data_IF_283161857034
#
_entry.id   IF_283161857034
#
_cell.length_a   1.000
_cell.length_b   1.000
_cell.length_c   1.000
_cell.angle_alpha   90.00
_cell.angle_beta   90.00
_cell.angle_gamma   90.00
#
_symmetry.space_group_name_H-M   'P 1'
#
loop_
_entity.id
_entity.type
_entity.pdbx_description
1 polymer ?
#
# COMPACT_ATOMS: atom_id res chain seq x y z
N UNK A 1 16.62 -28.42 24.51
CA UNK A 1 15.26 -27.32 24.40
C UNK A 1 16.06 -26.28 23.75
N UNK A 2 16.03 -25.90 22.73
CA UNK A 2 16.59 -24.65 21.91
C UNK A 2 15.83 -23.24 22.66
N UNK A 3 16.44 -23.17 23.55
CA UNK A 3 15.70 -21.33 23.46
C UNK A 3 15.52 -20.79 22.28
N UNK A 4 14.13 -20.53 21.33
CA UNK A 4 14.36 -19.59 20.40
C UNK A 4 14.46 -18.04 21.01
N UNK A 5 15.61 -17.61 20.76
CA UNK A 5 15.96 -16.19 20.99
C UNK A 5 14.43 -15.16 20.36
N UNK A 6 13.90 -14.71 21.18
CA UNK A 6 12.59 -13.69 21.10
C UNK A 6 13.59 -12.40 20.44
N UNK A 7 13.38 -11.95 19.34
CA UNK A 7 13.89 -10.90 18.63
C UNK A 7 13.11 -10.07 18.26
N UNK A 8 13.24 -9.06 19.15
CA UNK A 8 12.33 -7.97 19.11
C UNK A 8 12.02 -7.49 17.74
N UNK A 9 10.65 -7.17 17.04
CA UNK A 9 10.45 -6.56 16.16
C UNK A 9 10.44 -5.04 16.59
N UNK A 10 11.44 -4.37 15.81
CA UNK A 10 11.54 -2.69 16.18
C UNK A 10 10.23 -1.78 15.08
N UNK A 11 9.32 -0.82 15.30
CA UNK A 11 8.55 -0.35 14.57
C UNK A 11 9.01 0.14 13.22
N UNK A 12 9.99 0.83 12.87
CA UNK A 12 11.13 0.83 11.81
C UNK A 12 12.28 0.44 11.36
N UNK A 13 12.91 0.64 10.16
CA UNK A 13 13.76 0.28 9.93
C UNK A 13 14.07 -0.68 8.98
N UNK A 14 12.99 -0.97 8.00
CA UNK A 14 13.22 -1.94 6.40
C UNK A 14 13.78 -1.27 5.87
N UNK A 15 14.97 -1.99 4.97
CA UNK A 15 15.04 -1.77 3.81
C UNK A 15 14.27 -2.03 2.55
N UNK A 16 13.33 -2.94 2.61
CA UNK A 16 12.50 -3.22 1.46
C UNK A 16 11.12 -3.40 1.55
N UNK A 17 9.97 -3.41 1.45
CA UNK A 17 8.76 -3.84 1.77
C UNK A 17 8.88 -5.28 1.86
N UNK A 18 9.60 -5.99 1.15
CA UNK A 18 9.55 -7.67 1.54
C UNK A 18 10.51 -8.31 3.38
N UNK A 19 11.34 -7.12 3.41
CA UNK A 19 11.61 -7.39 4.79
C UNK A 19 10.41 -6.70 5.96
N UNK A 20 9.92 -6.08 5.33
CA UNK A 20 8.87 -5.61 6.56
C UNK A 20 7.51 -6.67 6.49
N UNK A 21 7.41 -7.73 5.32
CA UNK A 21 6.27 -8.26 5.77
C UNK A 21 6.68 -9.51 6.10
N UNK A 22 7.98 -10.18 5.97
CA UNK A 22 8.50 -11.02 7.10
C UNK A 22 7.92 -10.61 8.34
N UNK A 23 8.26 -9.35 9.01
CA UNK A 23 7.88 -8.83 10.06
C UNK A 23 6.56 -9.27 10.42
N UNK A 24 6.08 -8.60 9.71
CA UNK A 24 4.21 -8.61 9.32
C UNK A 24 3.68 -9.88 10.11
N UNK A 25 4.33 -10.97 8.72
CA UNK A 25 3.97 -12.70 9.10
C UNK A 25 4.54 -13.04 10.87
N UNK A 26 5.90 -12.21 10.94
CA UNK A 26 6.38 -13.10 12.33
C UNK A 26 5.15 -12.35 13.53
N UNK A 27 5.02 -11.16 13.29
CA UNK A 27 3.97 -10.58 14.14
C UNK A 27 2.45 -11.15 14.63
N UNK A 28 2.30 -11.71 13.47
CA UNK A 28 0.90 -12.90 13.40
C UNK A 28 0.27 -11.50 12.47
N UNK A 29 0.39 -10.93 11.73
CA UNK A 29 -0.86 -9.53 11.10
C UNK A 29 -1.30 -10.51 10.19
N UNK A 30 -0.46 -11.54 9.79
CA UNK A 30 -0.85 -12.46 8.53
C UNK A 30 -0.23 -14.09 8.69
N UNK A 31 -1.17 -14.65 9.07
CA UNK A 31 -0.74 -16.29 9.24
C UNK A 31 -1.02 -16.83 7.93
N UNK A 32 -0.41 -18.16 8.20
CA UNK A 32 0.08 -19.03 7.09
C UNK A 32 -1.48 -19.40 6.36
N UNK A 33 -2.52 -19.30 7.19
CA UNK A 33 -4.18 -19.97 6.95
C UNK A 33 -4.92 -19.06 6.67
N UNK A 34 -4.40 -17.75 6.75
CA UNK A 34 -5.33 -17.00 6.67
C UNK A 34 -5.49 -16.62 4.66
N UNK A 35 -7.02 -16.55 4.82
CA UNK A 35 -7.10 -16.08 3.28
C UNK A 35 -6.89 -14.10 3.23
N UNK A 36 -6.31 -14.27 2.01
CA UNK A 36 -5.29 -13.16 1.75
C UNK A 36 -5.58 -12.39 1.02
N UNK A 37 -5.61 -11.30 0.46
CA UNK A 37 -5.61 -10.65 -1.10
C UNK A 37 -4.82 -9.39 -0.42
N UNK A 38 -3.92 -9.29 -1.65
CA UNK A 38 -3.57 -7.83 -2.43
C UNK A 38 -3.79 -7.29 -3.19
N UNK A 39 -4.47 -6.10 -3.05
CA UNK A 39 -5.55 -5.28 -4.14
C UNK A 39 -4.55 -4.68 -5.05
N UNK A 40 -3.31 -4.17 -4.78
CA UNK A 40 -2.07 -3.67 -4.98
C UNK A 40 -0.77 -4.23 -5.97
N UNK A 41 -1.32 -5.22 -6.33
CA UNK A 41 0.08 -6.26 -6.42
C UNK A 41 1.31 -5.88 -7.01
N UNK A 42 0.85 -4.74 -8.31
CA UNK A 42 2.18 -4.05 -8.92
C UNK A 42 3.08 -5.29 -9.41
N UNK A 43 4.05 -5.46 -9.24
CA UNK A 43 4.87 -6.55 -9.69
C UNK A 43 5.62 -7.72 -8.50
N UNK A 44 4.77 -7.60 -7.38
CA UNK A 44 4.44 -8.75 -6.26
C UNK A 44 5.69 -8.99 -5.48
N UNK A 45 6.23 -6.94 -5.54
CA UNK A 45 8.20 -6.76 -4.66
C UNK A 45 7.68 -6.97 -2.68
N UNK A 46 6.46 -7.01 -2.66
CA UNK A 46 6.04 -7.00 -1.03
C UNK A 46 6.47 -8.64 -0.51
N UNK A 47 6.39 -9.50 -2.00
CA UNK A 47 6.40 -10.76 -1.58
C UNK A 47 7.73 -11.80 -2.34
N UNK A 48 8.56 -10.98 -2.47
CA UNK A 48 9.97 -11.85 -2.86
C UNK A 48 10.57 -12.56 -1.81
N UNK A 49 10.25 -12.00 -0.63
CA UNK A 49 11.14 -12.68 0.89
C UNK A 49 10.18 -13.60 1.12
N UNK A 50 8.47 -13.75 0.74
CA UNK A 50 7.97 -14.51 1.88
C UNK A 50 6.45 -14.88 0.57
N UNK A 51 6.23 -16.17 0.61
CA UNK A 51 5.43 -17.24 -0.38
C UNK A 51 4.35 -17.01 0.71
N UNK A 52 2.83 -16.56 0.50
CA UNK A 52 2.21 -17.03 2.05
C UNK A 52 1.45 -18.69 1.25
N UNK A 53 1.28 -19.55 2.20
CA UNK A 53 1.22 -20.83 1.76
C UNK A 53 -0.52 -21.06 2.03
N UNK A 54 -1.00 -20.31 2.22
CA UNK A 54 -2.49 -20.17 2.43
C UNK A 54 -3.32 -19.51 1.10
N UNK A 55 -4.81 -19.65 1.12
CA UNK A 55 -5.41 -18.95 -0.49
C UNK A 55 -5.19 -17.98 -0.22
N UNK A 56 -4.75 -17.41 -1.27
CA UNK A 56 -3.95 -15.94 -1.70
C UNK A 56 -4.62 -15.64 -2.72
N UNK A 57 -5.36 -14.09 -3.06
CA UNK A 57 -5.87 -13.51 -4.15
C UNK A 57 -4.73 -12.09 -4.44
N UNK A 58 -4.76 -12.00 -5.76
CA UNK A 58 -4.01 -10.84 -6.28
C UNK A 58 -4.86 -9.84 -7.26
N UNK A 59 -4.69 -8.78 -6.83
CA UNK A 59 -5.38 -7.83 -8.19
C UNK A 59 -3.93 -7.11 -9.22
N UNK A 60 -4.11 -7.43 -9.91
CA UNK A 60 -2.91 -7.06 -11.10
C UNK A 60 -3.12 -6.01 -12.49
N UNK A 61 -2.78 -5.73 -13.72
CA UNK A 61 -3.17 -5.11 -14.14
C UNK A 61 -2.39 -5.91 -15.14
N UNK A 62 -2.81 -6.15 -16.35
CA UNK A 62 -1.65 -7.31 -17.18
C UNK A 62 -0.21 -6.59 -17.54
N UNK A 63 -0.42 -5.69 -17.68
CA UNK A 63 1.29 -4.76 -17.89
C UNK A 63 2.30 -5.02 -16.55
N UNK A 64 1.89 -5.44 -15.19
CA UNK A 64 2.56 -5.13 -14.38
C UNK A 64 2.86 -6.93 -13.95
N UNK A 65 2.12 -7.98 -14.43
CA UNK A 65 1.58 -9.32 -13.81
C UNK A 65 3.25 -9.93 -14.17
N UNK A 66 4.04 -10.44 -12.64
CA UNK A 66 4.73 -11.26 -13.17
C UNK A 66 3.77 -13.06 -12.18
N UNK A 67 3.90 -13.81 -13.06
CA UNK A 67 3.10 -14.45 -12.24
C UNK A 67 3.34 -15.56 -11.31
N UNK A 68 2.91 -15.19 -10.17
CA UNK A 68 3.19 -16.34 -8.39
C UNK A 68 3.01 -18.02 -9.02
N UNK A 69 3.94 -18.56 -9.17
CA UNK A 69 4.06 -20.13 -9.87
C UNK A 69 3.23 -20.78 -8.36
N UNK A 70 2.51 -20.23 -7.67
CA UNK A 70 1.97 -21.25 -6.51
C UNK A 70 0.00 -21.40 -6.95
N UNK A 71 0.01 -22.81 -7.25
CA UNK A 71 -1.41 -23.40 -6.80
C UNK A 71 -2.45 -22.99 -5.83
N UNK A 72 -2.36 -21.79 -4.56
CA UNK A 72 -3.29 -21.45 -3.96
C UNK A 72 -2.77 -19.78 -4.43
N UNK A 73 -2.53 -19.32 -5.29
CA UNK A 73 -2.92 -18.12 -6.25
C UNK A 73 -3.58 -17.84 -6.79
N UNK A 74 -4.89 -17.19 -6.73
CA UNK A 74 -5.91 -16.29 -7.73
C UNK A 74 -5.54 -15.26 -7.99
N UNK A 75 -5.54 -14.70 -9.56
CA UNK A 75 -5.46 -13.78 -10.30
C UNK A 75 -6.12 -13.15 -10.64
N UNK A 76 -6.84 -11.70 -10.51
CA UNK A 76 -7.67 -10.87 -10.80
C UNK A 76 -7.19 -9.59 -11.74
N UNK A 77 -7.22 -10.02 -13.04
CA UNK A 77 -7.02 -8.96 -14.18
C UNK A 77 -8.06 -7.89 -14.10
N UNK A 78 -7.47 -6.53 -14.94
CA UNK A 78 -8.80 -6.22 -15.02
C UNK A 78 -9.66 -5.18 -14.32
N UNK A 79 -9.19 -5.67 -12.64
CA UNK A 79 -9.91 -5.18 -11.63
C UNK A 79 -9.65 -3.90 -11.20
N UNK A 80 -10.72 -2.97 -10.83
CA UNK A 80 -10.61 -1.56 -10.47
C UNK A 80 -10.84 -1.60 -8.84
N UNK A 81 -9.47 -1.44 -7.82
CA UNK A 81 -9.68 -1.84 -6.42
C UNK A 81 -10.40 -1.05 -5.82
N UNK A 82 -11.51 0.06 -6.69
CA UNK A 82 -12.09 0.49 -5.42
C UNK A 82 -13.64 -0.21 -5.36
N UNK A 83 -14.16 -0.84 -6.54
CA UNK A 83 -15.21 -2.10 -6.95
C UNK A 83 -14.73 -3.32 -7.78
N UNK A 84 -14.14 -4.36 -6.66
CA UNK A 84 -13.85 -5.53 -7.15
C UNK A 84 -14.72 -6.20 -7.52
N UNK A 85 -16.13 -6.43 -7.17
CA UNK A 85 -17.00 -7.08 -7.54
C UNK A 85 -17.39 -8.23 -6.82
N UNK A 86 -16.23 -8.38 -5.85
CA UNK A 86 -16.29 -9.45 -4.77
C UNK A 86 -17.73 -9.73 -3.51
N UNK A 87 -17.86 -10.46 -3.14
CA UNK A 87 -18.56 -10.45 -2.00
C UNK A 87 -17.88 -10.09 -0.88
N UNK A 88 -18.60 -9.71 0.12
CA UNK A 88 -18.23 -8.66 1.39
C UNK A 88 -17.34 -10.15 2.28
N UNK A 89 -16.76 -9.54 3.32
CA UNK A 89 -15.89 -10.51 4.17
C UNK A 89 -15.51 -12.06 3.89
N UNK A 90 -14.68 -11.86 3.10
CA UNK A 90 -13.88 -12.86 2.38
C UNK A 90 -12.27 -12.87 2.78
N UNK A 91 -11.81 -11.76 3.46
CA UNK A 91 -10.40 -11.92 3.45
C UNK A 91 -9.85 -12.13 5.22
N UNK A 92 -8.87 -12.61 5.49
CA UNK A 92 -8.92 -12.23 7.01
C UNK A 92 -7.40 -11.47 7.09
N UNK A 93 -6.80 -10.98 6.00
CA UNK A 93 -6.48 -10.07 5.86
C UNK A 93 -6.04 -9.38 4.26
N UNK A 94 -6.13 -8.26 4.49
CA UNK A 94 -6.13 -7.21 2.82
C UNK A 94 -4.84 -6.79 2.73
N UNK A 95 -4.17 -6.36 1.90
CA UNK A 95 -3.07 -5.50 1.86
C UNK A 95 -3.36 -4.78 0.32
N UNK A 96 -2.98 -3.10 0.86
CA UNK A 96 -3.48 -2.19 -0.47
C UNK A 96 -2.04 -1.25 0.33
N UNK A 97 -1.49 -1.07 -1.11
CA UNK A 97 -0.54 -0.05 -1.21
C UNK A 97 -0.50 0.63 -2.95
N UNK A 98 -1.44 2.04 -2.54
CA UNK A 98 -1.87 2.64 -3.61
C UNK A 98 -1.41 3.51 -4.43
N UNK A 99 -1.45 4.00 -5.59
CA UNK A 99 -0.73 5.40 -5.41
C UNK A 99 -0.80 6.75 -4.85
N UNK A 100 0.72 6.86 -4.79
CA UNK A 100 1.04 7.96 -3.54
C UNK A 100 1.36 9.45 -4.26
N UNK A 101 0.98 9.71 -5.42
CA UNK A 101 1.82 10.59 -6.30
C UNK A 101 0.52 11.16 -7.22
N UNK A 102 -0.47 12.04 -7.22
CA UNK A 102 -0.96 12.44 -8.40
C UNK A 102 -0.35 12.77 -9.39
N UNK A 103 -0.99 12.61 -10.92
CA UNK A 103 -0.28 12.33 -12.32
C UNK A 103 0.12 14.38 -12.51
N UNK A 104 -0.10 15.18 -11.41
CA UNK A 104 -0.35 16.43 -12.06
C UNK A 104 -0.62 16.80 -13.34
N UNK A 105 0.01 18.10 -13.63
CA UNK A 105 -0.61 18.33 -15.01
C UNK A 105 0.75 19.09 -16.13
N UNK A 106 1.92 18.54 -15.45
CA UNK A 106 3.22 18.34 -16.26
C UNK A 106 3.16 16.63 -17.15
N UNK A 107 3.05 16.66 -18.07
CA UNK A 107 3.58 15.16 -19.13
C UNK A 107 5.26 15.49 -18.51
N UNK A 108 5.63 14.20 -17.08
CA UNK A 108 7.25 13.97 -17.09
C UNK A 108 7.33 12.40 -17.82
N UNK A 109 8.49 12.47 -18.06
CA UNK A 109 8.80 11.11 -18.87
C UNK A 109 8.86 9.42 -18.03
N UNK A 110 8.40 9.69 -16.47
CA UNK A 110 7.85 8.96 -15.00
C UNK A 110 6.36 8.41 -15.47
N UNK A 111 5.55 9.48 -15.94
CA UNK A 111 4.13 9.50 -15.86
C UNK A 111 3.51 8.21 -17.26
N UNK A 112 4.21 8.15 -18.30
CA UNK A 112 3.71 6.86 -19.19
C UNK A 112 4.18 5.68 -18.03
N UNK A 113 5.08 5.54 -17.69
CA UNK A 113 5.82 4.34 -16.90
C UNK A 113 4.86 4.08 -15.78
N UNK A 114 4.35 4.87 -15.11
CA UNK A 114 3.13 5.00 -13.99
C UNK A 114 1.61 4.66 -14.76
N UNK A 115 1.48 5.29 -15.80
CA UNK A 115 -0.25 4.95 -16.46
C UNK A 115 0.00 3.46 -17.22
N UNK A 116 0.78 2.75 -17.28
CA UNK A 116 1.59 1.47 -17.85
C UNK A 116 1.67 0.42 -16.97
N UNK A 117 1.71 0.43 -16.11
CA UNK A 117 1.74 -0.11 -14.35
C UNK A 117 0.38 -0.36 -13.89
N UNK A 118 -0.54 0.75 -13.56
CA UNK A 118 -1.53 0.74 -12.94
C UNK A 118 -2.73 0.76 -13.96
N UNK A 119 -2.92 1.09 -15.05
CA UNK A 119 -3.82 0.37 -16.44
C UNK A 119 -4.94 1.94 -16.42
N UNK A 120 -4.48 3.50 -15.68
CA UNK A 120 -5.40 4.24 -15.57
C UNK A 120 -5.65 5.79 -16.59
N UNK A 121 -6.50 5.34 -17.23
CA UNK A 121 -6.68 6.20 -18.05
C UNK A 121 -7.54 7.32 -17.69
N UNK A 122 -8.18 7.03 -15.98
CA UNK A 122 -8.72 8.45 -14.97
C UNK A 122 -7.70 8.56 -13.64
N UNK A 123 -6.23 8.19 -14.16
CA UNK A 123 -5.34 8.69 -13.18
C UNK A 123 -5.65 9.78 -11.85
N UNK A 124 -5.39 9.93 -11.48
CA UNK A 124 -5.85 10.98 -10.06
C UNK A 124 -4.88 11.81 -10.49
N UNK A 125 -5.12 13.55 -10.92
CA UNK A 125 -4.53 14.57 -11.67
C UNK A 125 -4.06 15.88 -10.18
N UNK A 126 -4.95 15.33 -9.63
CA UNK A 126 -4.68 16.78 -8.35
C UNK A 126 -4.82 15.88 -6.86
N UNK A 127 -4.08 16.17 -5.90
CA UNK A 127 -4.19 15.66 -4.46
C UNK A 127 -5.30 15.31 -3.95
N UNK A 128 -6.50 16.46 -3.85
CA UNK A 128 -7.74 15.79 -3.46
C UNK A 128 -8.01 14.34 -4.41
N UNK A 129 -8.22 14.59 -5.72
CA UNK A 129 -8.86 13.45 -6.67
C UNK A 129 -7.86 12.16 -6.12
N UNK A 130 -6.54 12.05 -5.78
CA UNK A 130 -6.22 10.81 -5.79
C UNK A 130 -5.99 10.68 -4.31
N UNK A 131 -6.70 11.54 -2.90
CA UNK A 131 -7.24 11.45 -2.00
C UNK A 131 -8.08 10.40 -1.90
N UNK A 132 -9.04 11.03 -2.85
CA UNK A 132 -10.74 10.14 -2.99
C UNK A 132 -10.74 9.07 -3.27
N UNK A 133 -9.64 8.91 -4.68
CA UNK A 133 -9.34 7.80 -5.02
C UNK A 133 -8.90 6.55 -4.42
N UNK A 134 -8.21 6.88 -3.26
CA UNK A 134 -7.66 6.11 -2.36
C UNK A 134 -8.56 5.39 -1.15
N UNK A 135 -9.42 6.72 -0.63
CA UNK A 135 -10.00 6.19 0.14
C UNK A 135 -11.86 5.42 -0.19
N UNK A 136 -11.95 5.79 -1.18
CA UNK A 136 -12.72 4.25 -2.48
C UNK A 136 -12.23 3.07 -1.95
N UNK A 137 -10.45 2.94 -2.71
CA UNK A 137 -10.17 1.36 -2.43
C UNK A 137 -9.97 1.31 -0.78
N UNK A 138 -10.14 2.33 0.10
CA UNK A 138 -9.43 1.66 1.37
C UNK A 138 -11.36 1.38 1.83
N UNK A 139 -12.62 2.07 1.29
CA UNK A 139 -13.75 1.34 1.55
C UNK A 139 -13.79 0.07 1.26
N UNK A 140 -13.43 -0.42 -0.31
CA UNK A 140 -13.58 -1.35 -0.64
C UNK A 140 -12.25 -2.61 0.14
N UNK A 141 -11.15 -2.17 0.80
CA UNK A 141 -10.44 -3.10 1.50
C UNK A 141 -11.49 -3.51 2.89
N UNK A 142 -11.93 -2.16 2.95
CA UNK A 142 -13.05 -2.64 4.32
C UNK A 142 -13.65 -3.58 3.88
N UNK A 143 -14.54 -3.51 2.74
CA UNK A 143 -15.93 -4.61 2.05
C UNK A 143 -15.12 -5.70 2.35
N UNK A 144 -13.92 -5.89 1.29
CA UNK A 144 -13.65 -7.23 1.49
C UNK A 144 -12.61 -7.99 2.60
N UNK A 145 -12.48 -7.16 3.75
CA UNK A 145 -11.48 -7.70 4.91
C UNK A 145 -13.19 -8.59 6.02
N UNK A 146 -12.98 -9.71 6.20
CA UNK A 146 -14.09 -9.99 7.44
C UNK A 146 -14.01 -9.16 8.51
N UNK A 147 -14.63 -9.37 9.69
CA UNK A 147 -14.68 -8.60 10.66
C UNK A 147 -13.85 -8.98 11.58
N UNK A 148 -13.08 -8.64 12.37
CA UNK A 148 -11.79 -8.38 13.41
C UNK A 148 -10.55 -9.49 12.31
N UNK A 149 -10.56 -9.12 10.88
CA UNK A 149 -9.56 -9.12 10.14
C UNK A 149 -9.04 -7.87 9.99
N UNK A 150 -7.70 -7.90 9.19
CA UNK A 150 -6.56 -6.91 9.45
C UNK A 150 -6.38 -6.58 7.90
N UNK A 151 -6.42 -4.86 7.88
CA UNK A 151 -5.89 -4.08 6.42
C UNK A 151 -4.82 -3.60 6.47
N UNK A 152 -4.24 -3.60 5.69
CA UNK A 152 -2.54 -3.50 6.18
C UNK A 152 -1.97 -2.35 4.64
N UNK A 153 -2.33 -0.99 5.29
CA UNK A 153 -2.45 0.07 4.38
C UNK A 153 -1.14 1.27 4.17
N UNK A 154 -0.60 0.97 2.93
CA UNK A 154 0.83 1.60 2.89
C UNK A 154 0.23 3.25 2.19
N UNK A 155 1.01 4.36 3.13
CA UNK A 155 0.69 5.36 2.02
C UNK A 155 2.10 5.84 2.33
N UNK A 156 2.63 7.31 1.60
CA UNK A 156 3.51 8.18 2.09
C UNK A 156 3.06 9.54 1.59
N UNK A 157 3.82 10.77 2.86
CA UNK A 157 3.37 11.88 2.25
C UNK A 157 4.20 12.56 1.35
N UNK A 158 4.05 13.39 0.88
CA UNK A 158 4.67 13.94 -0.59
C UNK A 158 4.49 15.62 -0.76
N UNK A 159 5.48 15.82 -1.73
CA UNK A 159 4.94 17.29 -1.81
C UNK A 159 4.43 17.24 -3.40
N UNK A 160 3.30 18.23 -3.79
CA UNK A 160 3.11 18.29 -4.77
C UNK A 160 3.01 19.76 -4.92
N UNK A 161 3.33 20.80 -6.15
CA UNK A 161 3.36 21.81 -6.17
C UNK A 161 3.49 22.97 -5.08
N UNK A 162 4.84 22.39 -4.37
CA UNK A 162 5.35 23.60 -3.25
C UNK A 162 5.03 23.03 -2.18
N UNK A 163 3.50 22.46 -1.93
CA UNK A 163 2.63 22.45 -0.74
C UNK A 163 3.06 20.66 -0.28
N UNK A 164 3.14 20.44 1.06
CA UNK A 164 3.26 19.15 1.76
C UNK A 164 1.89 18.62 1.70
N UNK A 165 1.44 17.62 0.87
CA UNK A 165 0.71 16.94 1.22
C UNK A 165 0.57 15.55 2.31
N UNK A 166 -0.26 15.88 3.32
CA UNK A 166 -0.66 14.53 4.36
C UNK A 166 -0.92 13.35 4.29
N UNK A 167 -0.81 12.88 3.13
CA UNK A 167 -1.71 11.80 2.96
C UNK A 167 -1.45 10.53 3.50
N UNK A 168 -0.58 10.19 4.65
CA UNK A 168 -0.73 9.40 5.87
C UNK A 168 -2.04 9.69 6.85
N UNK A 169 -1.94 11.07 7.13
CA UNK A 169 -2.88 11.41 8.20
C UNK A 169 -3.93 11.34 7.56
N UNK A 170 -4.41 12.01 5.80
CA UNK A 170 -5.86 11.30 5.64
C UNK A 170 -5.81 10.26 5.45
N UNK A 171 -5.50 9.16 5.12
CA UNK A 171 -5.31 7.65 5.28
C UNK A 171 -5.97 7.21 6.82
N UNK A 172 -5.16 8.01 7.65
CA UNK A 172 -5.45 7.14 9.16
C UNK A 172 -6.99 8.04 9.49
N UNK A 173 -7.20 9.20 9.22
CA UNK A 173 -8.43 9.72 9.21
C UNK A 173 -9.53 9.13 8.73
N UNK A 174 -9.15 8.81 7.53
CA UNK A 174 -10.23 8.04 6.39
C UNK A 174 -10.68 6.50 6.97
N UNK A 175 -9.76 5.92 7.57
CA UNK A 175 -9.53 4.57 8.38
C UNK A 175 -10.74 5.15 9.57
N UNK A 176 -10.24 5.66 10.56
CA UNK A 176 -10.73 5.40 11.93
C UNK A 176 -11.93 6.12 11.86
N UNK A 177 -12.11 7.61 10.98
CA UNK A 177 -12.94 8.39 11.64
C UNK A 177 -14.23 8.04 10.38
N UNK A 178 -13.71 8.01 8.99
CA UNK A 178 -15.14 7.88 8.06
C UNK A 178 -15.50 6.40 8.29
N UNK A 179 -14.63 5.38 8.04
CA UNK A 179 -14.70 4.33 8.02
C UNK A 179 -15.19 3.23 9.50
N UNK A 180 -14.20 3.98 10.51
CA UNK A 180 -14.45 2.85 11.51
C UNK A 180 -13.58 2.13 11.91
N UNK A 181 -12.20 2.36 11.67
CA UNK A 181 -11.68 0.83 11.72
C UNK A 181 -10.78 1.17 12.78
N UNK A 182 -10.25 0.12 13.93
CA UNK A 182 -9.64 0.44 14.71
C UNK A 182 -8.08 0.13 14.37
N UNK A 183 -7.43 1.52 14.99
CA UNK A 183 -6.02 1.34 14.45
C UNK A 183 -5.49 -0.21 15.50
N UNK A 184 -4.47 -0.94 14.89
CA UNK A 184 -4.28 -1.86 15.67
C UNK A 184 -2.35 -1.67 15.36
N UNK A 185 -1.92 -0.88 14.73
CA UNK A 185 -0.34 -0.93 14.68
C UNK A 185 0.16 0.13 13.63
N UNK A 186 0.96 0.45 13.91
CA UNK A 186 1.92 1.41 12.61
C UNK A 186 3.47 1.28 12.54
N UNK A 187 3.80 0.41 11.61
CA UNK A 187 5.18 0.19 11.17
C UNK A 187 6.01 1.60 9.93
N UNK A 188 6.89 2.15 10.03
CA UNK A 188 7.90 2.92 9.25
C UNK A 188 8.69 2.17 8.44
N UNK A 189 8.15 1.99 7.60
CA UNK A 189 9.27 2.03 5.99
C UNK A 189 10.08 2.73 6.06
N UNK A 190 11.68 3.19 6.19
CA UNK A 190 12.63 3.95 5.66
C UNK A 190 13.27 3.14 4.56
N UNK A 191 13.06 4.29 3.22
CA UNK A 191 13.71 3.83 1.71
C UNK A 191 15.04 4.87 2.00
N UNK A 192 15.96 4.73 0.84
CA UNK A 192 16.41 5.69 0.33
C UNK A 192 15.78 6.60 -0.43
N UNK A 193 16.06 8.31 -0.15
CA UNK A 193 15.71 9.16 -1.05
C UNK A 193 15.85 9.20 -2.59
N UNK A 194 14.95 9.14 -2.97
CA UNK A 194 14.67 9.47 -4.79
C UNK A 194 15.56 10.36 -5.30
N UNK A 195 16.03 9.88 -6.19
CA UNK A 195 16.62 11.69 -6.74
C UNK A 195 16.05 12.46 -7.32
N UNK A 196 16.69 13.89 -6.62
CA UNK A 196 16.36 14.83 -7.04
C UNK A 196 16.76 16.48 -8.08
N UNK A 197 15.98 16.99 -9.15
CA UNK A 197 16.44 17.56 -9.83
C UNK A 197 17.61 18.38 -9.20
N UNK A 198 18.81 18.82 -9.26
CA UNK A 198 19.97 19.53 -8.76
C UNK A 198 19.65 21.21 -8.94
N UNK A 199 19.49 21.26 -10.22
CA UNK A 199 19.16 22.62 -11.30
C UNK A 199 17.81 22.94 -11.43
N UNK A 200 17.21 24.24 -11.79
CA UNK A 200 16.37 24.65 -12.30
C UNK A 200 16.57 24.50 -14.14
N UNK A 201 15.35 24.68 -14.49
CA UNK A 201 15.21 24.54 -16.33
C UNK A 201 16.32 25.49 -16.61
N UNK A 202 16.79 26.63 -16.20
CA UNK A 202 17.47 27.83 -16.42
C UNK A 202 18.60 27.22 -15.97
N UNK A 203 19.50 26.60 -15.57
CA UNK A 203 20.53 25.64 -15.04
C UNK A 203 21.14 26.56 -13.74
N UNK A 204 20.32 27.03 -12.89
CA UNK A 204 20.76 27.27 -11.49
C UNK A 204 20.31 26.64 -10.24
N UNK A 205 21.24 26.74 -9.18
CA UNK A 205 20.90 25.69 -8.61
C UNK A 205 19.76 25.89 -7.54
N UNK A 206 19.17 24.61 -7.77
CA UNK A 206 17.46 24.54 -7.07
C UNK A 206 17.82 24.25 -5.58
N UNK A 207 17.28 25.31 -4.65
CA UNK A 207 17.34 25.65 -3.16
C UNK A 207 15.93 24.61 -3.19
N UNK A 208 16.21 23.93 -2.12
CA UNK A 208 15.41 22.49 -1.17
C UNK A 208 14.72 23.22 0.08
N UNK A 209 13.17 23.57 -0.45
CA UNK A 209 12.28 24.26 0.77
C UNK A 209 11.97 23.21 1.18
N UNK A 210 11.35 22.06 1.69
CA UNK A 210 10.82 20.68 2.50
C UNK A 210 11.45 20.15 1.97
N UNK A 211 11.68 19.14 3.61
CA UNK A 211 12.53 18.00 3.98
C UNK A 211 12.39 16.59 2.61
N UNK A 212 12.94 16.34 2.59
CA UNK A 212 12.61 14.82 1.76
C UNK A 212 12.26 13.43 2.67
N UNK A 213 10.49 13.07 1.96
CA UNK A 213 10.40 12.19 2.37
C UNK A 213 11.64 10.87 2.03
N UNK A 214 11.73 10.08 2.51
CA UNK A 214 12.59 8.74 2.44
C UNK A 214 11.80 7.81 2.97
N UNK A 215 10.63 7.61 3.78
CA UNK A 215 9.83 6.74 4.81
C UNK A 215 8.45 6.78 4.04
N UNK A 216 7.59 5.45 4.21
CA UNK A 216 6.54 5.63 4.04
C UNK A 216 5.48 4.86 5.59
N UNK A 217 4.88 4.63 5.56
CA UNK A 217 4.26 4.48 6.87
C UNK A 217 2.92 3.25 6.18
N UNK A 218 3.49 2.51 7.03
CA UNK A 218 2.60 0.79 6.73
C UNK A 218 1.57 0.72 8.15
N UNK A 219 0.37 1.34 7.79
CA UNK A 219 -1.11 1.57 9.01
C UNK A 219 -1.38 0.09 8.96
N UNK A 220 -1.69 -0.48 10.40
CA UNK A 220 -2.37 -1.85 10.73
C UNK A 220 -3.57 -1.26 11.14
N UNK A 221 -4.68 -1.83 10.01
CA UNK A 221 -6.21 -1.50 10.55
C UNK A 221 -6.87 -3.08 10.93
N UNK A 222 -7.71 -2.85 12.24
CA UNK A 222 -8.83 -3.91 12.57
C UNK A 222 -10.01 -3.45 12.14
N UNK A 223 -10.41 -4.34 11.70
CA UNK A 223 -12.31 -4.27 11.32
C UNK A 223 -12.84 -4.82 12.74
N UNK A 224 -13.75 -3.91 12.89
CA UNK A 224 -14.76 -4.22 13.91
C UNK A 224 -14.70 -5.35 13.91
N UNK A 225 -15.61 -5.98 14.98
CA UNK A 225 -16.09 -7.66 15.43
C UNK A 225 -17.91 -7.27 15.17
N UNK A 226 -18.64 -8.18 14.48
CA UNK A 226 -20.03 -8.00 14.54
C UNK A 226 -20.38 -7.77 16.53
N UNK A 227 -21.19 -6.82 16.46
CA UNK A 227 -21.54 -6.54 17.96
C UNK A 227 -22.79 -7.45 18.00
N UNK A 228 -22.30 -8.62 18.90
CA UNK A 228 -23.47 -9.87 19.40
C UNK A 228 -24.72 -9.28 19.94
#
# INVERSE_FOLDING_TARGET
MTTSSFEICAATAWHTNADMIEDVVRLGYIRPTDAVIDMTWGRGKWWTKYTHPGPFTVMCNEKGHQATPADNVTVLTNTDFRETGLPPDLFDAVIFDPPYVAKGGRETSTIPDFNGRYGLDDAPRTPLQLHNYNACGLAEAKHLCKPGGLILVKCMDYVSSGALQPASTWMYYEATTMLGLQLHDRLIHVGSPGPQPKVNLDGTTRRQVHARSNHSTLWVFKKPGRRK
#
